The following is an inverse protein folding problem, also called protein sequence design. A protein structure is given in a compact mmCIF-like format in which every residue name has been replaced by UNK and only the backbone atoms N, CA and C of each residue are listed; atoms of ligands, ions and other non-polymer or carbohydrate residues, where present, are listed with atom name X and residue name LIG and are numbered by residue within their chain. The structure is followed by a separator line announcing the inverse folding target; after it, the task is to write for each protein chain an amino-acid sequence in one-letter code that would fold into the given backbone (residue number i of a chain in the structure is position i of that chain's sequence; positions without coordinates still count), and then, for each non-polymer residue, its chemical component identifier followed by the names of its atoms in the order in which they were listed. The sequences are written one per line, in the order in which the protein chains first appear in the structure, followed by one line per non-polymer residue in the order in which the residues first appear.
data_IF_173913762132
#
_entry.id   IF_173913762132
#
_cell.length_a   1.000
_cell.length_b   1.000
_cell.length_c   1.000
_cell.angle_alpha   90.00
_cell.angle_beta   90.00
_cell.angle_gamma   90.00
#
_symmetry.space_group_name_H-M   'P 1'
#
loop_
_entity.id
_entity.type
_entity.pdbx_description
1 polymer ?
#
# COMPACT_ATOMS: atom_id res chain seq x y z
N UNK A 1 -45.56 21.54 21.04
CA UNK A 1 -43.94 21.11 21.95
C UNK A 1 -44.01 19.77 22.07
N UNK A 2 -42.97 18.82 21.34
CA UNK A 2 -43.18 17.64 21.76
C UNK A 2 -41.63 17.67 22.02
N UNK A 3 -41.25 17.03 23.70
CA UNK A 3 -40.00 16.74 23.95
C UNK A 3 -39.68 15.60 23.39
N UNK A 4 -38.89 15.36 22.42
CA UNK A 4 -38.09 13.85 22.07
C UNK A 4 -36.92 13.79 22.86
N UNK A 5 -36.85 12.79 23.87
CA UNK A 5 -35.96 12.61 24.71
C UNK A 5 -35.16 11.69 23.83
N UNK A 6 -33.91 11.82 23.93
CA UNK A 6 -32.67 10.80 23.82
C UNK A 6 -32.56 9.90 24.53
N UNK A 7 -32.65 8.73 24.60
CA UNK A 7 -32.02 7.76 25.55
C UNK A 7 -30.63 8.08 25.87
N UNK A 8 -29.75 7.96 27.22
CA UNK A 8 -29.02 8.05 27.56
C UNK A 8 -27.96 6.26 26.97
N UNK A 9 -26.72 7.08 26.38
CA UNK A 9 -25.70 6.13 26.47
C UNK A 9 -25.22 5.82 27.60
N UNK A 10 -26.06 5.20 28.45
CA UNK A 10 -25.22 4.47 29.67
C UNK A 10 -23.63 3.68 29.30
N UNK A 11 -22.82 4.63 29.89
CA UNK A 11 -21.50 3.66 29.28
C UNK A 11 -21.09 2.23 30.44
N UNK A 12 -21.14 1.48 29.43
CA UNK A 12 -20.85 -0.08 29.81
C UNK A 12 -19.35 0.29 30.26
N UNK A 13 -19.00 0.29 31.61
CA UNK A 13 -17.68 0.30 32.24
C UNK A 13 -16.85 -1.25 32.00
N UNK A 14 -15.50 -0.77 31.63
CA UNK A 14 -15.51 -2.61 31.01
C UNK A 14 -15.38 -3.24 32.16
N UNK A 15 -15.75 -4.59 31.93
CA UNK A 15 -16.11 -5.55 33.20
C UNK A 15 -14.42 -6.12 33.79
N UNK A 16 -13.78 -5.42 34.52
CA UNK A 16 -12.21 -6.23 34.95
C UNK A 16 -12.81 -7.57 35.38
N UNK A 17 -12.18 -8.56 34.00
CA UNK A 17 -12.14 -9.78 34.98
C UNK A 17 -10.71 -9.94 35.92
N UNK A 18 -11.70 -10.28 37.03
CA UNK A 18 -10.83 -10.45 38.50
C UNK A 18 -10.32 -11.86 38.22
N UNK A 19 -8.92 -11.87 38.10
CA UNK A 19 -8.12 -13.26 38.22
C UNK A 19 -7.86 -13.53 39.26
N UNK A 20 -8.59 -14.51 40.09
CA UNK A 20 -8.58 -15.24 41.08
C UNK A 20 -7.37 -16.57 40.62
N UNK A 21 -6.10 -15.85 41.20
CA UNK A 21 -4.86 -17.23 40.90
C UNK A 21 -5.78 -18.51 41.97
N UNK A 22 -5.53 -19.28 40.75
CA UNK A 22 -5.93 -20.80 41.32
C UNK A 22 -5.00 -21.18 42.62
N UNK A 23 -5.88 -21.27 43.65
CA UNK A 23 -4.84 -22.01 45.31
C UNK A 23 -4.55 -23.66 44.13
N UNK A 24 -2.82 -23.03 45.01
CA UNK A 24 -2.72 -24.40 44.70
C UNK A 24 -2.66 -25.58 45.75
N UNK A 25 -3.63 -25.38 46.57
CA UNK A 25 -4.22 -26.56 47.35
C UNK A 25 -5.25 -26.72 47.38
N UNK A 26 -5.78 -26.86 46.28
CA UNK A 26 -7.01 -28.03 45.65
C UNK A 26 -6.55 -28.28 44.40
N UNK A 27 -5.21 -28.58 44.25
CA UNK A 27 -5.12 -29.50 42.53
C UNK A 27 -4.72 -30.98 43.59
N UNK A 28 -5.76 -31.73 42.81
CA UNK A 28 -5.73 -33.20 43.44
C UNK A 28 -4.17 -33.77 43.62
N UNK A 29 -4.09 -33.90 44.67
CA UNK A 29 -2.67 -34.53 45.15
C UNK A 29 -2.58 -36.62 45.01
N UNK A 30 -3.53 -37.11 44.50
CA UNK A 30 -3.39 -38.27 44.21
C UNK A 30 -3.61 -38.75 42.57
N UNK A 31 -2.61 -39.94 42.15
CA UNK A 31 -2.39 -39.96 40.65
C UNK A 31 -3.97 -40.13 40.20
N UNK A 32 -5.16 -40.83 40.80
CA UNK A 32 -6.48 -40.95 40.19
C UNK A 32 -6.59 -39.49 40.02
N UNK A 33 -6.35 -38.50 41.07
CA UNK A 33 -6.89 -37.41 40.76
C UNK A 33 -6.59 -36.22 39.62
N UNK A 34 -4.97 -36.38 39.67
CA UNK A 34 -4.23 -35.54 38.35
C UNK A 34 -4.60 -36.82 37.27
N UNK A 35 -5.18 -37.54 36.80
CA UNK A 35 -5.03 -38.75 35.66
C UNK A 35 -6.87 -38.29 35.50
N UNK A 36 -7.71 -37.74 36.01
CA UNK A 36 -9.08 -37.38 35.90
C UNK A 36 -9.06 -36.20 35.53
N UNK A 37 -8.09 -35.46 35.88
CA UNK A 37 -8.27 -34.07 35.64
C UNK A 37 -7.52 -33.55 34.20
N UNK A 38 -6.49 -34.04 33.94
CA UNK A 38 -5.80 -34.17 32.61
C UNK A 38 -6.56 -34.66 31.52
N UNK A 39 -7.61 -35.80 31.82
CA UNK A 39 -8.56 -36.26 31.32
C UNK A 39 -9.90 -34.99 30.89
N UNK A 40 -10.15 -34.56 31.59
CA UNK A 40 -11.26 -33.70 31.95
C UNK A 40 -10.93 -32.26 31.43
N UNK A 41 -9.52 -32.01 31.22
CA UNK A 41 -9.02 -30.73 30.58
C UNK A 41 -9.01 -30.84 29.16
N UNK A 42 -8.37 -32.30 28.63
CA UNK A 42 -8.20 -32.69 26.94
C UNK A 42 -9.58 -32.50 26.49
N UNK A 43 -10.28 -33.17 27.01
CA UNK A 43 -12.10 -33.16 26.88
C UNK A 43 -12.66 -32.12 27.00
N UNK A 44 -12.52 -30.79 27.79
CA UNK A 44 -12.73 -29.06 27.43
C UNK A 44 -12.23 -28.53 26.88
N UNK A 45 -10.85 -28.93 25.79
CA UNK A 45 -10.48 -28.77 24.67
C UNK A 45 -10.90 -29.13 23.23
N UNK A 46 -11.84 -29.64 23.30
CA UNK A 46 -12.38 -30.51 22.23
C UNK A 46 -12.03 -31.04 21.03
N UNK A 47 -10.90 -31.98 22.27
CA UNK A 47 -10.33 -33.36 21.34
C UNK A 47 -11.86 -33.86 21.24
N UNK A 48 -12.69 -34.13 19.54
CA UNK A 48 -13.90 -34.46 19.76
C UNK A 48 -12.61 -36.00 19.31
N UNK A 49 -14.28 -37.32 19.79
CA UNK A 49 -13.88 -38.77 18.95
C UNK A 49 -13.24 -38.64 17.43
N UNK A 50 -14.15 -38.02 16.55
CA UNK A 50 -13.78 -37.88 15.02
C UNK A 50 -11.99 -37.40 15.27
N UNK A 51 -11.85 -36.08 15.81
CA UNK A 51 -10.53 -35.96 16.10
C UNK A 51 -9.28 -37.09 16.06
N UNK A 52 -9.61 -38.03 17.29
CA UNK A 52 -8.78 -39.26 17.75
C UNK A 52 -9.23 -40.07 17.01
N UNK A 53 -10.13 -40.32 16.46
CA UNK A 53 -10.25 -41.73 14.85
C UNK A 53 -9.12 -41.05 13.79
N UNK A 54 -9.43 -39.50 13.86
CA UNK A 54 -8.73 -39.26 12.70
C UNK A 54 -7.01 -39.57 12.69
N UNK A 55 -6.84 -39.00 13.95
CA UNK A 55 -5.04 -39.21 14.16
C UNK A 55 -4.75 -40.48 14.56
N UNK A 56 -5.38 -41.63 14.74
CA UNK A 56 -5.44 -43.05 14.84
C UNK A 56 -5.11 -43.32 13.35
N UNK A 57 -5.89 -43.21 12.28
CA UNK A 57 -6.16 -43.38 10.65
C UNK A 57 -4.67 -42.95 10.56
N UNK A 58 -4.49 -41.65 10.63
CA UNK A 58 -3.22 -41.00 10.59
C UNK A 58 -1.69 -41.88 10.95
N UNK A 59 -1.86 -42.08 12.04
CA UNK A 59 -0.83 -42.86 12.90
C UNK A 59 -0.76 -44.43 12.08
N UNK A 60 -1.60 -45.10 11.43
CA UNK A 60 -2.09 -46.11 11.14
C UNK A 60 -1.37 -46.03 9.45
N UNK A 61 -1.80 -45.18 9.29
CA UNK A 61 -1.18 -44.73 7.42
C UNK A 61 0.54 -44.81 7.67
N UNK A 62 0.89 -43.97 8.87
CA UNK A 62 2.32 -43.50 8.19
C UNK A 62 3.38 -45.14 8.87
N UNK A 63 2.62 -46.05 10.22
CA UNK A 63 2.81 -47.03 10.21
C UNK A 63 2.87 -48.09 9.07
N UNK A 64 1.74 -48.23 7.94
CA UNK A 64 1.65 -48.86 7.10
C UNK A 64 3.06 -48.69 5.79
N UNK A 65 3.32 -47.11 5.89
CA UNK A 65 4.47 -46.27 4.93
C UNK A 65 5.60 -46.48 5.85
N UNK A 66 5.79 -46.70 7.01
CA UNK A 66 7.12 -47.52 7.33
C UNK A 66 7.48 -48.95 7.51
N UNK A 67 6.53 -49.36 7.63
CA UNK A 67 6.44 -51.18 7.01
C UNK A 67 6.80 -51.46 5.47
N UNK A 68 6.32 -50.60 4.88
CA UNK A 68 6.82 -50.40 3.48
C UNK A 68 8.08 -50.59 2.63
N UNK A 69 9.00 -49.15 3.61
CA UNK A 69 9.94 -49.11 3.23
C UNK A 69 11.19 -50.63 3.04
N UNK A 70 10.64 -51.58 3.65
CA UNK A 70 11.53 -52.50 3.32
C UNK A 70 10.92 -53.62 2.28
N UNK A 71 9.82 -53.18 1.95
CA UNK A 71 9.23 -54.52 0.48
C UNK A 71 9.93 -54.29 -0.62
N UNK A 72 9.56 -54.49 -1.54
CA UNK A 72 9.81 -54.20 -3.46
C UNK A 72 8.89 -53.03 -3.51
N UNK A 73 7.74 -52.81 -3.15
CA UNK A 73 6.78 -52.00 -3.44
C UNK A 73 7.32 -50.97 -3.02
N UNK A 74 7.52 -50.65 -1.74
CA UNK A 74 8.21 -49.37 -0.65
C UNK A 74 9.76 -49.11 -1.59
N UNK A 75 10.45 -49.66 -1.92
CA UNK A 75 11.66 -49.77 -2.81
C UNK A 75 11.36 -49.06 -3.83
N UNK A 76 9.96 -49.25 -4.69
CA UNK A 76 10.34 -49.23 -5.96
C UNK A 76 9.09 -47.64 -5.74
N UNK A 77 7.86 -47.18 -4.93
CA UNK A 77 7.67 -46.14 -4.84
C UNK A 77 8.80 -44.98 -4.16
N UNK A 78 9.91 -45.26 -3.61
CA UNK A 78 10.59 -44.43 -2.88
C UNK A 78 11.73 -44.31 -3.87
N UNK A 79 11.73 -45.08 -5.09
CA UNK A 79 12.38 -44.81 -6.60
C UNK A 79 11.88 -43.71 -7.53
N UNK A 80 10.82 -43.88 -7.61
CA UNK A 80 9.48 -43.04 -8.18
C UNK A 80 9.49 -42.09 -7.64
N UNK A 81 9.22 -41.46 -5.85
CA UNK A 81 9.40 -40.00 -5.38
C UNK A 81 10.91 -39.62 -5.76
N UNK A 82 11.88 -40.24 -5.70
CA UNK A 82 13.35 -39.53 -5.54
C UNK A 82 13.85 -39.33 -7.28
N UNK A 83 12.83 -40.33 -8.21
CA UNK A 83 12.63 -39.96 -9.94
C UNK A 83 11.89 -38.37 -10.25
N UNK A 84 11.04 -38.46 -9.74
CA UNK A 84 10.13 -37.12 -9.56
C UNK A 84 10.84 -36.01 -8.90
N UNK A 85 10.79 -36.23 -8.07
CA UNK A 85 12.48 -35.35 -7.00
C UNK A 85 12.99 -34.45 -8.31
N UNK A 86 13.87 -35.62 -8.83
CA UNK A 86 15.42 -34.97 -9.53
C UNK A 86 14.47 -34.76 -11.08
N UNK A 87 13.13 -34.75 -11.43
CA UNK A 87 12.52 -33.59 -12.52
C UNK A 87 12.40 -32.98 -12.07
N UNK A 88 12.07 -32.34 -10.43
CA UNK A 88 11.09 -31.37 -10.27
C UNK A 88 12.45 -30.91 -9.90
N UNK A 89 13.71 -30.37 -9.52
CA UNK A 89 14.86 -30.27 -9.66
C UNK A 89 15.80 -29.82 -10.80
N UNK A 90 15.86 -30.69 -11.74
CA UNK A 90 16.44 -30.23 -12.95
C UNK A 90 15.17 -29.46 -13.77
N UNK A 91 14.09 -29.63 -13.96
CA UNK A 91 12.99 -28.70 -14.46
C UNK A 91 13.27 -27.12 -13.60
N UNK A 92 13.32 -27.55 -12.25
CA UNK A 92 13.89 -26.01 -11.76
C UNK A 92 15.10 -25.18 -11.84
N UNK A 93 16.37 -25.95 -12.81
CA UNK A 93 17.30 -25.37 -12.81
C UNK A 93 17.37 -24.96 -14.16
N UNK A 94 16.74 -25.59 -14.90
CA UNK A 94 16.34 -25.32 -15.99
C UNK A 94 15.53 -23.82 -16.01
N UNK A 95 14.39 -23.67 -15.64
CA UNK A 95 13.82 -22.79 -15.40
C UNK A 95 14.76 -21.17 -14.97
N UNK A 96 15.59 -21.89 -13.60
CA UNK A 96 16.62 -20.71 -12.96
C UNK A 96 17.25 -20.43 -14.47
N UNK A 97 18.11 -21.21 -14.94
CA UNK A 97 18.95 -21.14 -15.95
C UNK A 97 18.05 -19.69 -17.70
N UNK A 98 16.59 -19.97 -17.60
CA UNK A 98 15.62 -19.76 -18.38
C UNK A 98 15.33 -18.15 -17.74
N UNK A 99 15.11 -17.88 -16.89
CA UNK A 99 14.51 -16.49 -16.37
C UNK A 99 16.51 -15.86 -15.81
N UNK A 100 17.32 -16.29 -16.10
CA UNK A 100 18.45 -15.90 -16.30
C UNK A 100 19.09 -15.28 -17.17
N UNK A 101 18.29 -15.95 -18.36
CA UNK A 101 18.75 -15.39 -19.67
C UNK A 101 17.95 -14.99 -20.77
N UNK A 102 16.49 -14.33 -20.20
CA UNK A 102 15.51 -14.18 -20.50
C UNK A 102 14.69 -12.76 -19.71
N UNK A 103 15.13 -12.66 -18.68
CA UNK A 103 14.58 -12.00 -17.39
C UNK A 103 13.42 -12.87 -16.55
N UNK A 104 12.86 -12.41 -15.43
CA UNK A 104 12.12 -13.03 -14.69
C UNK A 104 10.91 -12.47 -15.56
N UNK A 105 10.11 -13.84 -15.48
CA UNK A 105 8.33 -13.48 -15.69
C UNK A 105 7.66 -12.10 -15.22
N UNK A 106 8.15 -11.47 -14.05
CA UNK A 106 7.83 -10.93 -13.11
C UNK A 106 8.23 -9.14 -14.45
N UNK A 107 9.80 -9.41 -15.15
CA UNK A 107 10.59 -8.47 -15.86
C UNK A 107 9.58 -8.36 -17.22
N UNK A 108 9.07 -9.46 -17.77
CA UNK A 108 8.68 -9.34 -18.92
C UNK A 108 7.45 -9.17 -18.59
N UNK A 109 6.49 -8.92 -17.31
CA UNK A 109 5.30 -8.42 -17.45
C UNK A 109 5.44 -7.05 -16.66
N UNK A 110 6.44 -6.20 -16.31
CA UNK A 110 6.57 -4.72 -15.96
C UNK A 110 7.31 -3.91 -17.16
N UNK A 111 7.84 -4.41 -18.17
CA UNK A 111 8.38 -4.25 -19.17
C UNK A 111 7.05 -3.69 -20.47
N UNK A 112 6.50 -5.39 -20.42
CA UNK A 112 4.77 -5.22 -21.28
C UNK A 112 3.95 -4.08 -20.64
N UNK A 113 3.74 -3.91 -19.56
CA UNK A 113 2.88 -3.18 -18.98
C UNK A 113 3.52 -1.76 -19.10
N UNK A 114 4.72 -1.24 -19.37
CA UNK A 114 4.98 -0.06 -19.75
C UNK A 114 4.85 0.17 -20.76
N UNK A 115 5.15 -0.85 -21.75
CA UNK A 115 4.50 -0.73 -23.52
C UNK A 115 3.14 -0.65 -24.06
N UNK A 116 2.43 -1.36 -23.09
CA UNK A 116 1.16 -1.16 -23.12
C UNK A 116 0.23 -0.09 -23.28
N UNK A 117 -0.32 0.25 -24.28
CA UNK A 117 -1.30 1.42 -24.66
C UNK A 117 -2.65 1.70 -23.94
N UNK A 118 -3.14 0.52 -23.55
CA UNK A 118 -4.94 0.84 -22.78
C UNK A 118 -4.97 -0.47 -21.45
N UNK A 119 -5.77 -0.49 -20.76
CA UNK A 119 -6.26 -1.18 -19.85
C UNK A 119 -6.53 -2.63 -20.71
N UNK A 120 -7.15 -2.71 -22.18
CA UNK A 120 -6.92 -4.19 -22.56
C UNK A 120 -5.87 -4.80 -22.75
N UNK A 121 -4.97 -4.41 -22.98
CA UNK A 121 -3.94 -4.73 -23.63
C UNK A 121 -3.33 -5.36 -22.32
N UNK A 122 -2.97 -4.17 -21.57
CA UNK A 122 -2.73 -4.83 -19.61
C UNK A 122 -3.27 -5.60 -19.18
N UNK A 123 -4.73 -5.97 -19.28
CA UNK A 123 -5.20 -6.80 -18.83
C UNK A 123 -4.72 -8.53 -19.79
N UNK A 124 -4.87 -8.29 -21.12
CA UNK A 124 -4.31 -9.70 -21.65
C UNK A 124 -3.07 -10.13 -21.84
N UNK A 125 -1.81 -8.87 -21.27
CA UNK A 125 -0.51 -9.78 -20.38
C UNK A 125 -0.30 -10.11 -19.53
N UNK A 126 -1.42 -9.67 -18.41
CA UNK A 126 -1.56 -10.17 -17.25
C UNK A 126 -2.53 -11.46 -17.11
N UNK A 127 -3.25 -12.05 -17.80
CA UNK A 127 -3.50 -13.02 -17.84
C UNK A 127 -2.92 -13.97 -19.00
N UNK A 128 -1.71 -13.71 -19.69
CA UNK A 128 -0.97 -14.39 -20.59
C UNK A 128 0.15 -14.56 -19.84
N UNK A 129 0.71 -13.83 -18.69
CA UNK A 129 2.12 -14.09 -17.63
C UNK A 129 1.75 -14.04 -16.15
N UNK A 130 0.41 -13.49 -15.78
CA UNK A 130 -0.32 -14.21 -14.67
C UNK A 130 -0.33 -15.65 -13.86
N UNK A 131 -0.46 -16.56 -15.11
CA UNK A 131 -0.55 -17.97 -15.03
C UNK A 131 0.55 -18.84 -15.00
N UNK A 132 1.82 -18.08 -15.45
CA UNK A 132 3.17 -18.53 -15.34
C UNK A 132 3.75 -18.18 -13.92
N UNK A 133 3.24 -17.46 -13.07
CA UNK A 133 3.67 -16.61 -12.49
C UNK A 133 3.71 -17.50 -10.95
N UNK A 134 5.22 -17.81 -10.26
CA UNK A 134 4.77 -18.30 -8.59
C UNK A 134 4.02 -18.14 -7.78
N UNK A 135 3.50 -18.51 -7.00
CA UNK A 135 2.67 -18.22 -6.00
C UNK A 135 3.38 -16.88 -5.15
N UNK A 136 4.18 -17.62 -4.98
CA UNK A 136 4.58 -16.44 -3.74
C UNK A 136 5.15 -15.22 -4.51
N UNK A 137 5.77 -14.74 -5.23
CA UNK A 137 5.61 -13.71 -6.45
C UNK A 137 4.64 -12.90 -6.56
N UNK A 138 3.06 -13.76 -6.62
CA UNK A 138 1.94 -12.99 -7.13
C UNK A 138 1.48 -12.66 -6.03
N UNK A 139 2.15 -13.30 -4.27
CA UNK A 139 1.82 -13.33 -3.23
C UNK A 139 2.18 -11.79 -2.74
N UNK A 140 3.10 -11.55 -3.51
CA UNK A 140 4.01 -10.19 -3.09
C UNK A 140 3.71 -8.99 -3.97
N UNK A 141 3.54 -9.08 -5.17
CA UNK A 141 3.00 -8.36 -5.50
C UNK A 141 1.28 -8.11 -5.35
N UNK A 142 0.24 -8.62 -5.09
CA UNK A 142 -0.67 -8.53 -4.67
C UNK A 142 -0.87 -7.66 -2.93
N UNK A 143 0.26 -8.04 -2.35
CA UNK A 143 0.40 -7.13 -1.18
C UNK A 143 0.86 -6.18 -1.29
N UNK A 144 1.86 -5.88 -2.18
CA UNK A 144 2.38 -4.43 -2.24
C UNK A 144 0.90 -3.38 -2.63
N UNK A 145 0.58 -4.20 -3.86
CA UNK A 145 -0.95 -3.22 -4.44
C UNK A 145 -1.90 -3.11 -3.39
N UNK A 146 -2.16 -4.03 -2.67
CA UNK A 146 -2.89 -3.67 -1.25
C UNK A 146 -2.29 -2.57 -0.76
N UNK A 147 -1.05 -2.79 -0.52
CA UNK A 147 -0.48 -1.72 0.34
C UNK A 147 -0.91 -0.27 -0.37
N UNK A 148 -0.49 -0.11 -1.48
CA UNK A 148 -0.39 1.08 -2.48
C UNK A 148 -1.53 1.26 -2.67
N UNK A 149 -2.79 0.76 -2.29
CA UNK A 149 -4.46 1.17 -1.91
C UNK A 149 -4.64 1.91 -0.90
N UNK A 150 -3.96 1.78 0.20
CA UNK A 150 -4.41 3.09 1.37
C UNK A 150 -3.16 4.39 0.76
N UNK A 151 -2.12 4.53 0.33
CA UNK A 151 -1.74 5.08 -0.04
C UNK A 151 -2.01 6.21 -1.45
N UNK A 152 -3.10 5.28 -2.33
CA UNK A 152 -3.51 6.40 -3.47
C UNK A 152 -4.15 7.49 -3.41
N UNK A 153 -4.61 7.92 -2.37
CA UNK A 153 -5.44 9.26 -1.84
C UNK A 153 -3.70 10.18 -1.86
N UNK A 154 -2.99 9.90 -1.18
CA UNK A 154 -2.02 10.76 -1.22
C UNK A 154 -1.33 11.29 -2.93
N UNK A 155 -0.85 10.10 -3.79
CA UNK A 155 -0.44 10.10 -5.05
C UNK A 155 -1.73 10.47 -5.77
N UNK A 156 -2.77 10.61 -5.69
CA UNK A 156 -3.77 11.08 -6.33
C UNK A 156 -3.45 12.74 -6.55
N UNK A 157 -3.24 13.07 -5.15
CA UNK A 157 -3.49 13.98 -4.76
C UNK A 157 -2.26 14.62 -5.27
N UNK A 158 -0.67 14.34 -5.22
CA UNK A 158 0.45 14.58 -5.63
C UNK A 158 0.53 14.38 -7.25
N UNK A 159 -0.12 13.85 -7.93
CA UNK A 159 -0.13 14.26 -9.25
C UNK A 159 -1.34 15.36 -9.95
N UNK A 160 -2.41 15.49 -8.89
CA UNK A 160 -2.81 17.03 -9.43
C UNK A 160 -2.07 18.06 -8.89
N UNK A 161 -1.57 18.25 -7.59
CA UNK A 161 -0.64 19.03 -7.56
C UNK A 161 0.43 19.54 -8.29
N UNK A 162 1.13 18.13 -9.28
CA UNK A 162 2.07 18.63 -10.51
C UNK A 162 1.36 18.88 -11.59
N UNK A 163 0.02 19.07 -11.74
CA UNK A 163 -0.31 19.39 -12.61
C UNK A 163 -1.19 18.45 -13.75
N UNK A 164 -1.63 17.28 -13.24
CA UNK A 164 -2.10 16.08 -13.92
C UNK A 164 -3.34 16.51 -13.89
N UNK A 165 -4.13 16.03 -14.99
CA UNK A 165 -5.90 16.16 -14.87
C UNK A 165 -6.05 14.78 -14.45
N UNK A 166 -7.65 15.13 -13.85
CA UNK A 166 -8.00 13.59 -13.13
C UNK A 166 -8.36 12.61 -14.42
N UNK A 167 -8.08 12.73 -15.58
CA UNK A 167 -7.76 11.87 -16.77
C UNK A 167 -6.99 11.22 -16.99
N UNK A 168 -6.17 11.75 -17.07
CA UNK A 168 -4.42 11.38 -16.58
C UNK A 168 -4.14 10.43 -16.16
N UNK A 169 -4.22 11.09 -14.89
CA UNK A 169 -4.07 10.04 -13.76
C UNK A 169 -4.79 9.29 -13.75
N UNK A 170 -6.75 8.69 -14.25
CA UNK A 170 -7.11 7.67 -14.15
C UNK A 170 -6.78 6.48 -15.09
N UNK A 171 -6.38 7.06 -16.25
CA UNK A 171 -5.54 6.22 -17.27
C UNK A 171 -4.29 5.46 -16.96
N UNK A 172 -3.42 6.10 -15.88
CA UNK A 172 -2.18 6.23 -15.19
C UNK A 172 -2.73 4.79 -14.34
N UNK A 173 -3.24 5.25 -13.48
CA UNK A 173 -3.52 4.00 -12.06
C UNK A 173 -4.72 3.29 -12.58
N UNK A 174 -5.57 3.17 -13.47
CA UNK A 174 -6.21 2.36 -14.37
C UNK A 174 -7.81 2.40 -12.75
N UNK A 175 -7.73 3.37 -12.81
CA UNK A 175 -9.21 4.12 -12.34
C UNK A 175 -10.31 5.00 -12.96
N UNK A 176 -11.41 4.77 -12.72
CA UNK A 176 -12.58 5.38 -13.36
C UNK A 176 -12.14 7.26 -12.97
N UNK A 177 -12.53 8.10 -13.59
CA UNK A 177 -12.04 9.41 -13.36
C UNK A 177 -13.59 10.10 -12.88
N UNK A 178 -14.56 9.55 -12.40
CA UNK A 178 -15.25 10.55 -11.37
C UNK A 178 -15.09 9.70 -10.06
N UNK A 179 -14.15 8.50 -9.99
CA UNK A 179 -13.08 8.04 -8.75
C UNK A 179 -11.99 9.12 -8.12
N UNK A 180 -11.55 9.32 -9.30
CA UNK A 180 -10.38 10.51 -9.39
C UNK A 180 -10.60 11.40 -8.49
N UNK A 181 -11.68 12.03 -9.24
CA UNK A 181 -12.71 13.14 -9.08
C UNK A 181 -13.09 12.94 -6.98
N UNK A 182 -13.35 12.02 -6.84
CA UNK A 182 -13.98 11.97 -5.46
C UNK A 182 -12.68 11.95 -4.57
N UNK A 183 -11.59 11.26 -4.79
CA UNK A 183 -11.00 11.48 -4.02
C UNK A 183 -10.08 12.79 -4.16
N UNK A 184 -9.75 13.45 -4.99
CA UNK A 184 -9.42 14.99 -5.19
C UNK A 184 -10.22 15.73 -3.73
N UNK A 185 -11.46 15.64 -3.88
CA UNK A 185 -12.58 16.00 -3.43
C UNK A 185 -12.48 15.66 -1.70
N UNK A 186 -12.56 14.06 -1.51
CA UNK A 186 -12.31 13.77 -0.31
C UNK A 186 -10.87 14.26 1.07
N UNK A 187 -10.06 14.50 -0.35
CA UNK A 187 -8.27 14.50 0.33
C UNK A 187 -7.78 16.04 -0.10
N UNK A 188 -7.99 16.91 0.07
CA UNK A 188 -7.43 17.93 -0.05
C UNK A 188 -5.96 18.57 0.05
N UNK A 189 -5.58 19.32 -0.54
CA UNK A 189 -3.80 19.57 -0.07
C UNK A 189 -3.81 21.39 0.65
N UNK A 190 -2.99 21.18 1.47
CA UNK A 190 -2.54 22.73 1.60
C UNK A 190 -1.54 23.24 1.01
N UNK A 191 -1.28 23.84 0.25
CA UNK A 191 -0.29 25.15 -0.34
C UNK A 191 0.31 26.00 0.67
N UNK A 192 1.74 25.39 0.87
CA UNK A 192 2.16 26.55 1.14
C UNK A 192 2.72 27.06 0.05
N UNK A 193 3.03 28.98 -0.14
CA UNK A 193 3.38 29.54 -0.60
C UNK A 193 4.20 30.87 -0.28
N UNK A 194 4.81 31.32 -0.89
CA UNK A 194 5.45 32.76 -0.75
C UNK A 194 5.64 33.22 -2.07
N UNK A 195 5.62 34.77 -1.81
CA UNK A 195 5.28 35.91 -3.15
C UNK A 195 7.48 36.49 -2.30
N UNK A 196 7.85 36.82 -3.90
CA UNK A 196 8.80 37.12 -4.47
C UNK A 196 8.65 38.44 -5.19
N UNK A 197 9.91 39.48 -4.91
CA UNK A 197 10.25 40.55 -6.12
C UNK A 197 11.58 40.32 -6.52
N UNK A 198 11.76 41.01 -7.59
CA UNK A 198 12.90 41.28 -7.99
C UNK A 198 13.19 42.59 -7.90
N UNK A 199 14.50 43.12 -7.18
CA UNK A 199 14.85 43.76 -6.61
C UNK A 199 15.15 44.99 -7.74
N UNK A 200 15.27 46.10 -8.01
CA UNK A 200 15.31 47.21 -8.36
C UNK A 200 16.80 47.58 -9.49
N UNK A 201 16.62 47.50 -10.96
CA UNK A 201 17.99 47.25 -11.38
C UNK A 201 19.23 45.73 -11.75
N UNK A 202 18.02 44.71 -11.41
CA UNK A 202 18.67 43.36 -11.81
C UNK A 202 18.16 42.90 -12.86
N UNK A 203 18.60 43.00 -14.25
CA UNK A 203 18.31 41.80 -15.15
C UNK A 203 18.53 40.26 -15.21
N UNK A 204 18.49 39.40 -15.73
CA UNK A 204 17.86 37.74 -15.55
C UNK A 204 18.89 37.33 -16.34
N UNK A 205 20.24 37.51 -16.29
CA UNK A 205 21.07 37.26 -17.10
C UNK A 205 22.21 36.22 -16.17
N UNK A 206 21.82 36.18 -14.94
CA UNK A 206 22.94 35.19 -13.93
C UNK A 206 21.91 34.47 -13.27
N UNK A 207 22.36 32.90 -13.24
CA UNK A 207 20.76 31.65 -12.96
C UNK A 207 21.33 32.11 -11.33
N UNK A 208 21.85 32.84 -10.81
CA UNK A 208 21.29 32.99 -9.17
C UNK A 208 20.48 34.49 -9.46
N UNK A 209 19.03 34.39 -9.58
CA UNK A 209 18.15 35.43 -9.80
C UNK A 209 17.81 35.83 -8.32
N UNK A 210 18.31 37.20 -7.92
CA UNK A 210 18.03 37.70 -6.21
C UNK A 210 16.33 37.80 -5.95
N UNK A 211 15.44 36.84 -5.71
CA UNK A 211 14.28 36.88 -5.74
C UNK A 211 14.15 37.13 -4.07
N UNK A 212 13.73 38.20 -4.01
CA UNK A 212 13.52 38.96 -2.45
C UNK A 212 12.45 38.55 -2.18
N UNK A 213 11.96 37.35 -0.60
CA UNK A 213 10.86 36.71 -0.21
C UNK A 213 9.98 38.05 0.53
N UNK A 214 9.13 38.77 -0.15
CA UNK A 214 7.99 39.70 0.64
C UNK A 214 6.90 39.33 1.92
N UNK A 215 6.58 38.29 1.34
CA UNK A 215 5.66 37.27 2.53
C UNK A 215 5.52 36.23 1.74
N UNK A 216 4.60 35.00 2.71
CA UNK A 216 4.06 34.06 2.42
C UNK A 216 3.12 33.52 3.96
N UNK A 217 2.40 31.86 3.02
CA UNK A 217 1.43 31.45 3.94
C UNK A 217 0.81 30.00 4.05
N UNK A 218 0.09 29.60 4.01
CA UNK A 218 -0.72 28.66 3.48
C UNK A 218 -1.96 28.56 3.40
N UNK A 219 -2.67 27.79 2.80
CA UNK A 219 -4.06 27.56 2.34
C UNK A 219 -4.71 26.58 1.62
N UNK A 220 -5.91 26.23 2.08
CA UNK A 220 -6.60 24.63 1.46
C UNK A 220 -6.59 24.87 -0.08
N UNK A 221 -6.67 23.64 -0.77
CA UNK A 221 -6.11 24.14 -2.33
C UNK A 221 -7.08 22.86 -2.54
N UNK A 222 -8.22 22.67 -2.51
CA UNK A 222 -9.48 21.61 -2.55
C UNK A 222 -9.24 21.01 -4.20
N UNK A 223 -8.42 20.38 -5.34
CA UNK A 223 -8.51 20.15 -6.27
C UNK A 223 -8.03 21.33 -7.23
N UNK A 224 -7.27 22.12 -6.91
CA UNK A 224 -6.24 22.99 -8.00
C UNK A 224 -5.02 22.21 -8.00
N UNK A 225 -4.25 22.99 -9.37
CA UNK A 225 -2.84 22.51 -9.46
C UNK A 225 -2.17 23.27 -8.43
N UNK A 226 -0.92 23.23 -8.11
CA UNK A 226 -0.06 24.36 -7.88
C UNK A 226 0.26 25.72 -8.73
N UNK A 227 0.01 25.31 -10.31
CA UNK A 227 0.26 26.81 -10.66
C UNK A 227 -1.46 27.02 -10.85
N UNK A 228 -2.69 26.45 -10.66
CA UNK A 228 -3.82 27.16 -10.17
C UNK A 228 -3.44 27.91 -8.74
N UNK A 229 -3.13 27.76 -7.90
CA UNK A 229 -2.37 28.17 -7.16
C UNK A 229 -2.16 29.67 -7.34
N UNK A 230 -0.95 29.41 -7.44
CA UNK A 230 0.16 30.45 -7.66
C UNK A 230 -0.50 31.69 -8.82
N UNK A 231 -0.79 31.18 -9.74
CA UNK A 231 -1.83 32.18 -10.36
C UNK A 231 -3.01 33.03 -9.17
N UNK A 232 -3.60 32.32 -8.68
CA UNK A 232 -5.24 32.93 -7.91
C UNK A 232 -4.16 33.84 -6.31
N UNK A 233 -2.89 33.06 -6.24
CA UNK A 233 -2.40 33.97 -4.81
C UNK A 233 -1.72 35.43 -5.65
N UNK A 234 -0.98 35.08 -6.81
CA UNK A 234 -0.43 36.30 -7.33
C UNK A 234 -1.81 37.28 -7.73
N UNK A 235 -2.51 37.17 -8.64
CA UNK A 235 -3.93 37.89 -8.81
C UNK A 235 -4.68 38.14 -7.30
N UNK A 236 -4.62 37.64 -6.61
CA UNK A 236 -4.80 38.44 -5.08
C UNK A 236 -4.49 39.28 -4.45
N UNK A 237 -2.87 39.20 -4.45
CA UNK A 237 -1.78 39.64 -3.95
C UNK A 237 -0.93 40.58 -4.64
N UNK A 238 -1.17 40.62 -5.61
CA UNK A 238 -0.92 41.73 -6.92
C UNK A 238 -1.69 43.45 -6.49
N UNK A 239 -1.13 43.75 -5.46
CA UNK A 239 -1.69 44.96 -5.27
C UNK A 239 -0.86 46.34 -6.05
N UNK A 240 -1.21 47.53 -6.08
CA UNK A 240 -0.84 48.80 -7.20
C UNK A 240 0.71 48.65 -7.09
N UNK A 241 2.04 48.77 -5.82
CA UNK A 241 2.86 48.91 -5.44
C UNK A 241 3.84 47.82 -6.17
N UNK A 242 3.05 46.35 -5.54
CA UNK A 242 3.76 45.59 -6.48
C UNK A 242 3.66 45.32 -8.14
N UNK A 243 2.59 45.78 -8.83
CA UNK A 243 2.17 44.96 -10.56
C UNK A 243 3.38 46.60 -10.92
N UNK A 244 3.85 47.13 -10.38
CA UNK A 244 5.27 48.08 -11.03
C UNK A 244 6.66 47.57 -10.77
N UNK A 245 6.23 46.26 -10.28
CA UNK A 245 7.44 45.48 -10.08
C UNK A 245 7.68 44.16 -11.04
N UNK A 246 8.31 43.17 -11.19
CA UNK A 246 8.46 42.14 -11.58
C UNK A 246 8.36 41.24 -10.37
N UNK A 247 7.23 39.99 -10.07
CA UNK A 247 6.68 39.68 -9.08
C UNK A 247 6.87 37.99 -9.39
N UNK A 248 6.63 37.08 -8.44
CA UNK A 248 6.44 35.32 -8.49
C UNK A 248 6.24 35.09 -7.52
N UNK A 249 4.86 34.38 -7.52
CA UNK A 249 4.87 33.72 -6.37
C UNK A 249 5.01 32.28 -6.97
N UNK A 250 5.60 31.58 -5.38
CA UNK A 250 5.55 30.19 -6.11
C UNK A 250 5.38 29.20 -4.67
N UNK A 251 5.00 28.46 -4.72
CA UNK A 251 4.16 27.63 -4.22
C UNK A 251 4.42 25.74 -4.05
N UNK A 252 4.57 25.42 -3.06
CA UNK A 252 5.13 23.39 -3.20
C UNK A 252 3.82 22.95 -1.61
N UNK A 253 4.10 21.85 -1.64
CA UNK A 253 2.62 21.01 -0.92
C UNK A 253 3.28 21.48 0.58
N UNK A 254 2.05 21.48 1.43
CA UNK A 254 2.80 22.05 3.00
C UNK A 254 3.26 20.69 3.95
N UNK A 255 4.96 20.82 4.02
CA UNK A 255 5.66 19.85 4.84
C UNK A 255 6.74 19.63 3.47
N UNK A 256 6.64 20.04 2.23
CA UNK A 256 7.94 20.19 0.83
C UNK A 256 8.57 21.48 1.21
N UNK A 257 9.81 21.43 1.39
CA UNK A 257 10.96 22.38 1.75
C UNK A 257 10.13 24.22 0.84
N UNK A 258 10.91 25.38 1.22
CA UNK A 258 11.00 26.32 0.53
C UNK A 258 11.64 26.73 -0.23
N UNK A 259 12.49 25.90 -0.76
CA UNK A 259 13.52 26.24 -2.10
C UNK A 259 12.47 26.81 -3.37
N UNK A 260 12.70 28.08 -4.18
CA UNK A 260 12.31 28.12 -4.87
C UNK A 260 12.50 27.46 -6.29
N UNK A 261 13.33 26.96 -6.18
CA UNK A 261 13.88 26.07 -7.27
C UNK A 261 13.40 24.63 -7.13
N UNK A 262 12.56 24.16 -6.21
CA UNK A 262 12.20 23.03 -6.01
C UNK A 262 10.30 23.42 -5.58
N UNK A 263 9.87 24.23 -6.24
CA UNK A 263 8.38 24.70 -6.39
C UNK A 263 7.81 23.69 -7.39
N UNK A 264 6.32 24.08 -6.56
CA UNK A 264 5.69 22.59 -7.34
C UNK A 264 4.74 23.02 -8.89
N UNK A 265 4.56 24.37 -8.70
CA UNK A 265 4.10 25.47 -9.14
C UNK A 265 4.67 26.84 -8.90
N UNK A 266 4.63 27.88 -9.92
CA UNK A 266 4.63 29.13 -9.66
C UNK A 266 4.37 30.06 -10.74
N UNK A 267 4.37 31.73 -10.76
CA UNK A 267 3.58 32.50 -11.61
C UNK A 267 4.21 33.41 -11.41
N UNK A 268 4.46 34.31 -12.61
CA UNK A 268 4.92 35.57 -12.70
C UNK A 268 4.05 36.89 -13.22
N UNK A 269 4.53 38.09 -12.65
CA UNK A 269 3.82 39.35 -13.16
C UNK A 269 5.21 40.23 -13.96
N UNK A 270 4.99 40.41 -14.83
CA UNK A 270 5.84 41.01 -15.91
C UNK A 270 5.21 42.84 -15.44
N UNK A 271 6.21 43.68 -14.54
CA UNK A 271 5.15 44.87 -15.10
C UNK A 271 5.19 45.66 -16.61
N UNK A 272 4.07 45.90 -16.97
CA UNK A 272 3.41 46.66 -17.88
C UNK A 272 4.37 48.24 -18.14
N UNK A 273 5.30 48.18 -19.26
CA UNK A 273 5.49 49.73 -19.78
C UNK A 273 4.96 50.55 -19.91
#
# INVERSE_FOLDING_TARGET
MDTNEQPDEQGDEPTVAHYTRADASKFPTTPAGQEASIEGMVAAMGGSEATRIHNRRKLAERRAMEDMEGTAMGRFQAKLLAELHRFEEERAAERRQWDASHGTALDTLAQGFRAARDTAARHDLAEQVGSSLPLAEAGVIRRVAKALEAAMPGVVVDARVDGWTAKEIAAELDLTPSYVYRMLREYPWEAAWSLYVMPDGWTSDDDDEPWERVTGGTEDSAGETADEVARRILDERLDPKLATKRVRVAVWRAGDGDDLLEARGDAEHEPTE
#
